data_IF_677961496039
#
_entry.id   IF_677961496039
#
_cell.length_a   1.000
_cell.length_b   1.000
_cell.length_c   1.000
_cell.angle_alpha   90.00
_cell.angle_beta   90.00
_cell.angle_gamma   90.00
#
_symmetry.space_group_name_H-M   'P 1'
#
loop_
_entity.id
_entity.type
_entity.pdbx_description
1 polymer ?
#
# COMPACT_ATOMS: atom_id res chain seq x y z
N UNK A 1 -12.69 7.50 2.81
CA UNK A 1 -13.37 6.23 1.77
C UNK A 1 -13.75 6.67 0.27
N UNK A 2 -14.09 7.42 0.36
CA UNK A 2 -14.54 7.52 -1.38
C UNK A 2 -13.16 7.66 -2.27
N UNK A 3 -12.01 8.36 -1.50
CA UNK A 3 -10.63 8.16 -2.27
C UNK A 3 -9.95 7.02 -2.74
N UNK A 4 -10.18 6.07 -1.61
CA UNK A 4 -9.81 4.49 -1.94
C UNK A 4 -10.49 3.85 -2.66
N UNK A 5 -11.91 4.23 -3.05
CA UNK A 5 -12.45 4.04 -4.35
C UNK A 5 -11.75 4.22 -5.57
N UNK A 6 -11.54 5.29 -5.94
CA UNK A 6 -10.86 6.11 -6.37
C UNK A 6 -9.57 5.62 -6.92
N UNK A 7 -8.47 5.32 -6.17
CA UNK A 7 -7.12 4.92 -6.11
C UNK A 7 -7.26 3.52 -6.76
N UNK A 8 -8.04 2.35 -6.27
CA UNK A 8 -8.80 1.12 -6.29
C UNK A 8 -8.98 1.32 -7.80
N UNK A 9 -9.82 1.85 -8.21
CA UNK A 9 -10.41 2.17 -9.58
C UNK A 9 -9.41 2.04 -10.92
N UNK A 10 -8.46 3.21 -10.24
CA UNK A 10 -7.72 3.95 -11.14
C UNK A 10 -6.02 2.89 -11.39
N UNK A 11 -6.18 2.27 -10.27
CA UNK A 11 -4.60 1.19 -9.97
C UNK A 11 -5.24 0.11 -10.81
N UNK A 12 -6.67 -0.25 -10.75
CA UNK A 12 -7.13 -1.54 -11.36
C UNK A 12 -6.90 -1.28 -13.00
N UNK A 13 -7.51 0.06 -13.49
CA UNK A 13 -7.20 0.08 -15.05
C UNK A 13 -6.37 0.01 -15.50
N UNK A 14 -5.52 1.06 -14.97
CA UNK A 14 -3.73 0.73 -15.22
C UNK A 14 -3.23 -0.31 -15.17
N UNK A 15 -3.69 -1.24 -14.21
CA UNK A 15 -3.06 -2.62 -14.10
C UNK A 15 -3.58 -3.56 -15.44
N UNK A 16 -4.81 -3.74 -15.94
CA UNK A 16 -5.40 -4.00 -16.72
C UNK A 16 -5.00 -3.93 -18.22
N UNK A 17 -4.87 -2.55 -18.11
CA UNK A 17 -4.14 -2.24 -19.54
C UNK A 17 -2.37 -2.73 -19.70
N UNK A 18 -1.83 -2.28 -18.52
CA UNK A 18 -0.38 -3.17 -18.54
C UNK A 18 -0.23 -4.45 -18.87
N UNK A 19 -1.28 -5.01 -18.06
CA UNK A 19 -1.17 -6.63 -18.75
C UNK A 19 -1.67 -7.45 -19.68
N UNK A 20 -2.86 -6.67 -20.05
CA UNK A 20 -3.22 -6.84 -21.62
C UNK A 20 -2.28 -6.55 -22.38
N UNK A 21 -2.02 -5.59 -22.37
CA UNK A 21 -0.80 -4.38 -23.70
C UNK A 21 -0.02 -4.37 -23.43
N UNK A 22 0.75 -4.25 -22.01
CA UNK A 22 2.15 -3.92 -21.87
C UNK A 22 3.04 -5.01 -21.42
N UNK A 23 2.05 -6.38 -21.28
CA UNK A 23 2.96 -8.12 -21.33
C UNK A 23 4.07 -7.82 -19.30
N UNK A 24 2.89 -6.30 -19.01
CA UNK A 24 3.03 -6.70 -17.06
C UNK A 24 2.43 -8.49 -16.52
N UNK A 25 3.61 -8.98 -15.81
CA UNK A 25 3.09 -9.99 -15.42
C UNK A 25 2.57 -9.98 -14.00
N UNK A 26 1.14 -10.66 -14.37
CA UNK A 26 0.48 -11.22 -13.11
C UNK A 26 0.00 -12.85 -13.21
N UNK A 27 0.31 -13.28 -12.25
CA UNK A 27 -0.30 -14.74 -12.39
C UNK A 27 -0.67 -15.08 -11.16
N UNK A 28 -1.10 -14.68 -10.07
CA UNK A 28 -2.10 -14.87 -9.13
C UNK A 28 -3.40 -14.45 -9.63
N UNK A 29 -4.38 -14.84 -8.63
CA UNK A 29 -5.69 -14.32 -8.69
C UNK A 29 -5.53 -12.53 -8.15
N UNK A 30 -6.09 -11.71 -9.45
CA UNK A 30 -6.52 -10.56 -9.43
C UNK A 30 -7.84 -10.07 -8.30
N UNK A 31 -8.53 -10.68 -8.34
CA UNK A 31 -10.08 -10.42 -7.81
C UNK A 31 -9.13 -10.27 -5.94
N UNK A 32 -8.49 -11.72 -6.03
CA UNK A 32 -7.78 -11.66 -4.55
C UNK A 32 -7.26 -10.50 -4.50
N UNK A 33 -6.50 -9.76 -4.90
CA UNK A 33 -5.47 -8.87 -5.03
C UNK A 33 -5.87 -7.15 -4.90
N UNK A 34 -7.41 -7.24 -5.83
CA UNK A 34 -8.16 -6.32 -5.74
C UNK A 34 -8.16 -5.67 -3.97
N UNK A 35 -8.70 -5.72 -3.01
CA UNK A 35 -8.97 -5.81 -1.77
C UNK A 35 -7.82 -4.79 -1.12
N UNK A 36 -6.23 -5.45 -1.72
CA UNK A 36 -4.73 -4.91 -1.06
C UNK A 36 -5.04 -3.26 -1.66
N UNK A 37 -5.25 -3.08 -2.74
CA UNK A 37 -5.27 -2.00 -3.53
C UNK A 37 -6.15 -1.03 -2.69
N UNK A 38 -7.44 -1.59 -2.18
CA UNK A 38 -8.63 -0.44 -1.59
C UNK A 38 -8.13 -0.08 -0.07
N UNK A 39 -7.42 -1.36 0.46
CA UNK A 39 -6.35 -1.11 1.68
C UNK A 39 -5.64 -0.16 1.96
N UNK A 40 -4.54 -0.31 1.02
CA UNK A 40 -4.20 0.62 0.19
C UNK A 40 -4.21 2.01 0.61
N UNK A 41 -5.46 2.45 -0.65
CA UNK A 41 -6.22 4.04 -0.74
C UNK A 41 -6.39 4.34 0.75
N UNK A 42 -7.41 3.54 1.59
CA UNK A 42 -7.83 3.73 2.71
C UNK A 42 -6.24 3.83 3.61
N UNK A 43 -5.18 3.28 3.47
CA UNK A 43 -4.26 3.64 4.83
C UNK A 43 -3.59 5.10 3.98
N UNK A 44 -3.50 5.07 3.28
CA UNK A 44 -2.76 6.66 2.53
C UNK A 44 -4.00 7.73 3.05
N UNK A 45 -4.85 7.51 2.72
CA UNK A 45 -6.28 8.36 3.23
C UNK A 45 -6.25 8.68 4.71
N UNK A 46 -6.03 7.48 4.98
CA UNK A 46 -6.54 7.87 6.85
C UNK A 46 -4.81 8.07 7.52
N UNK A 47 -3.70 8.04 7.14
CA UNK A 47 -2.43 9.00 7.36
C UNK A 47 -2.21 10.26 7.06
N UNK A 48 -2.65 10.26 5.37
CA UNK A 48 -2.76 11.70 5.12
C UNK A 48 -4.03 12.92 5.95
N UNK A 49 -4.99 12.11 6.70
CA UNK A 49 -5.66 12.76 7.76
C UNK A 49 -4.76 13.02 8.66
N UNK A 50 -4.26 12.24 9.37
CA UNK A 50 -3.87 12.17 10.52
C UNK A 50 -2.37 13.18 10.33
N UNK A 51 -1.71 13.41 9.30
CA UNK A 51 -0.56 14.07 9.14
C UNK A 51 -0.77 15.47 9.32
N UNK A 52 -2.22 15.57 7.83
CA UNK A 52 -3.15 17.20 7.54
C UNK A 52 -3.79 18.18 8.25
N UNK A 53 -4.35 16.98 9.31
CA UNK A 53 -5.63 17.30 10.09
C UNK A 53 -5.13 19.19 10.61
N UNK A 54 -3.95 19.51 10.67
CA UNK A 54 -4.09 20.81 11.71
C UNK A 54 -3.40 21.72 10.63
N UNK A 55 -3.15 21.36 9.17
CA UNK A 55 -2.61 22.21 8.13
C UNK A 55 -3.50 23.31 7.86
N UNK A 56 -2.80 24.42 7.83
CA UNK A 56 -4.26 25.89 7.46
C UNK A 56 -3.96 25.95 5.93
N UNK A 57 -3.55 25.58 4.81
CA UNK A 57 -3.20 25.31 3.90
C UNK A 57 -3.21 23.76 2.78
N UNK A 58 -3.92 23.68 2.05
CA UNK A 58 -3.61 22.63 0.47
C UNK A 58 -2.07 22.29 0.45
N UNK A 59 -1.23 23.14 0.40
CA UNK A 59 0.29 23.17 -0.23
C UNK A 59 1.61 22.55 1.06
N UNK A 60 0.73 23.14 2.03
CA UNK A 60 1.23 22.34 3.69
C UNK A 60 0.78 21.30 3.76
N UNK A 61 -0.36 20.46 3.51
CA UNK A 61 -0.70 19.55 3.83
C UNK A 61 -0.05 18.17 3.00
N UNK A 62 -0.33 18.89 1.44
CA UNK A 62 0.39 18.07 0.38
C UNK A 62 2.08 17.52 0.65
N UNK A 63 2.71 18.72 1.44
CA UNK A 63 4.07 18.50 1.14
C UNK A 63 4.57 17.66 2.69
N UNK A 64 3.89 17.24 3.17
CA UNK A 64 3.61 16.57 4.68
C UNK A 64 3.57 14.77 3.97
N UNK A 65 2.78 14.73 2.90
CA UNK A 65 2.73 13.29 2.09
C UNK A 65 4.41 12.52 1.68
N UNK A 66 5.11 13.71 1.83
CA UNK A 66 6.79 13.49 1.27
C UNK A 66 6.75 12.37 2.11
N UNK A 67 6.53 12.67 3.41
CA UNK A 67 6.85 11.49 4.78
C UNK A 67 6.79 10.25 4.29
N UNK A 68 5.34 9.97 3.53
CA UNK A 68 5.07 9.13 3.58
C UNK A 68 5.57 8.22 2.47
N UNK A 69 5.50 8.56 1.09
CA UNK A 69 5.38 8.47 -0.28
C UNK A 69 6.76 7.67 -0.68
N UNK A 70 7.64 8.59 -0.75
CA UNK A 70 9.27 8.32 -0.91
C UNK A 70 9.57 7.16 0.32
N UNK A 71 9.44 7.28 1.63
CA UNK A 71 10.05 6.24 2.50
C UNK A 71 9.65 4.37 2.06
N UNK A 72 7.99 5.07 2.01
CA UNK A 72 7.49 3.70 1.46
C UNK A 72 8.16 3.33 0.13
N UNK A 73 8.28 3.99 -0.65
CA UNK A 73 8.96 3.26 -2.00
C UNK A 73 10.48 3.11 -1.95
N UNK A 74 11.03 3.59 -1.13
CA UNK A 74 12.29 3.19 -0.70
C UNK A 74 12.79 1.90 0.10
N UNK A 75 11.60 1.94 1.31
CA UNK A 75 11.67 0.73 1.90
C UNK A 75 10.83 -0.64 1.43
N UNK A 76 9.95 -0.25 0.43
CA UNK A 76 8.79 -1.28 0.25
C UNK A 76 9.34 -2.55 -0.94
N UNK A 77 10.28 -2.40 -1.27
CA UNK A 77 11.08 -3.39 -2.35
C UNK A 77 10.93 -3.04 -3.44
N UNK A 78 10.47 -1.55 -4.53
CA UNK A 78 10.66 -1.39 -5.54
C UNK A 78 11.78 -0.91 -6.18
N UNK A 79 12.55 -0.30 -4.95
CA UNK A 79 13.85 0.63 -5.73
C UNK A 79 15.09 -0.69 -5.42
N UNK A 80 15.01 -1.51 -4.06
CA UNK A 80 15.59 -2.56 -3.56
C UNK A 80 15.21 -3.48 -3.05
N UNK A 81 15.95 -5.24 -2.48
CA UNK A 81 15.16 -5.86 -2.53
C UNK A 81 15.51 -5.52 -0.54
N UNK A 82 13.74 -5.90 -0.28
CA UNK A 82 13.80 -5.64 1.51
C UNK A 82 14.45 -6.15 2.34
N UNK A 83 14.92 -6.96 1.99
CA UNK A 83 16.02 -7.95 2.51
C UNK A 83 17.62 -7.77 2.63
N UNK A 84 17.78 -6.89 2.40
CA UNK A 84 18.97 -5.56 2.52
C UNK A 84 18.75 -4.96 3.02
N UNK A 85 17.87 -4.49 3.58
CA UNK A 85 17.63 -3.09 5.02
C UNK A 85 18.39 -3.95 5.93
N UNK A 86 19.30 -2.71 7.04
CA UNK A 86 19.38 -3.44 7.70
C UNK A 86 18.04 -3.40 9.08
N UNK A 87 18.14 -4.58 9.97
CA UNK A 87 17.41 -5.07 11.11
C UNK A 87 16.23 -4.00 11.45
N UNK A 88 16.45 -2.81 12.12
CA UNK A 88 15.54 -1.63 12.24
C UNK A 88 14.72 -0.92 11.03
N UNK A 89 15.11 -0.89 10.23
CA UNK A 89 14.92 -0.11 9.14
C UNK A 89 13.59 -0.86 8.32
N UNK A 90 14.07 -2.41 8.58
CA UNK A 90 12.87 -3.57 8.22
C UNK A 90 11.61 -3.53 9.13
N UNK A 91 12.23 -3.17 10.53
CA UNK A 91 10.79 -3.25 11.46
C UNK A 91 9.65 -1.87 10.97
N UNK A 92 10.95 -1.13 11.19
CA UNK A 92 9.96 0.52 10.95
C UNK A 92 9.42 0.93 9.26
N UNK A 93 10.28 -0.32 8.00
CA UNK A 93 9.76 0.11 7.26
C UNK A 93 7.83 -0.20 7.26
N UNK A 94 7.35 -1.02 8.22
CA UNK A 94 5.90 -2.03 8.46
C UNK A 94 4.83 -0.82 8.42
N UNK A 95 5.94 0.74 8.41
CA UNK A 95 4.98 1.61 9.00
C UNK A 95 4.55 2.51 7.36
N UNK A 96 5.16 2.10 6.62
CA UNK A 96 4.17 2.89 5.08
C UNK A 96 3.53 1.54 4.24
N UNK A 97 2.61 2.33 4.04
CA UNK A 97 1.02 1.82 3.25
C UNK A 97 1.96 0.85 2.09
N UNK A 98 2.89 1.47 1.37
CA UNK A 98 3.55 1.22 -0.01
C UNK A 98 4.34 -0.72 0.12
N UNK A 99 5.11 -0.62 1.40
CA UNK A 99 5.83 -1.75 2.18
C UNK A 99 4.96 -3.35 1.73
N UNK A 100 3.70 -2.80 2.20
CA UNK A 100 2.49 -3.42 2.20
C UNK A 100 2.10 -4.01 0.76
N UNK A 101 1.87 -3.06 -0.08
CA UNK A 101 1.21 -2.69 -1.32
C UNK A 101 2.75 -3.51 -2.38
N UNK A 102 3.58 -3.63 -1.83
CA UNK A 102 4.79 -4.37 -3.00
C UNK A 102 4.48 -5.52 -2.56
N UNK A 103 4.51 -6.03 -1.32
CA UNK A 103 4.86 -7.58 -0.67
C UNK A 103 3.61 -8.14 -1.56
N UNK A 104 2.38 -7.65 -1.30
CA UNK A 104 0.98 -8.24 -2.07
C UNK A 104 1.29 -8.31 -3.34
N UNK A 105 1.90 -7.30 -4.37
CA UNK A 105 2.12 -7.56 -5.74
C UNK A 105 2.96 -8.26 -5.79
N UNK A 106 4.08 -8.51 -5.12
CA UNK A 106 5.06 -9.53 -5.41
C UNK A 106 5.06 -10.69 -5.27
N UNK A 107 3.87 -10.90 -3.94
CA UNK A 107 3.33 -12.30 -3.57
C UNK A 107 2.15 -12.72 -4.92
N UNK A 108 1.23 -11.99 -5.31
CA UNK A 108 0.27 -12.34 -6.03
C UNK A 108 0.74 -12.50 -6.98
N UNK A 109 1.31 -10.98 -8.05
CA UNK A 109 1.30 -11.07 -9.27
C UNK A 109 3.14 -11.99 -9.90
N UNK A 110 3.74 -11.31 -9.41
CA UNK A 110 5.06 -12.37 -9.82
C UNK A 110 5.21 -13.67 -9.13
N UNK A 111 4.78 -14.39 -8.01
CA UNK A 111 4.53 -15.70 -7.69
C UNK A 111 3.51 -16.15 -7.57
N UNK A 112 2.26 -15.93 -8.09
CA UNK A 112 1.26 -16.66 -8.41
C UNK A 112 0.95 -17.28 -6.72
N UNK A 113 1.31 -16.62 -5.19
CA UNK A 113 0.45 -17.25 -4.45
C UNK A 113 -1.23 -16.92 -4.77
N UNK A 114 -1.38 -18.31 -3.45
CA UNK A 114 -3.32 -18.14 -3.44
C UNK A 114 -3.79 -17.45 -2.22
N UNK A 115 -5.22 -16.89 -2.16
CA UNK A 115 -5.28 -16.16 -0.99
C UNK A 115 -5.36 -16.80 0.26
N UNK A 116 -5.47 -18.48 0.28
CA UNK A 116 -5.18 -18.79 1.58
C UNK A 116 -3.66 -18.70 1.74
N UNK A 117 -2.69 -18.86 1.26
CA UNK A 117 -1.23 -18.71 1.48
C UNK A 117 -0.99 -17.53 2.14
N UNK A 118 -1.90 -15.89 1.82
CA UNK A 118 -1.68 -15.06 1.82
C UNK A 118 -2.33 -14.32 2.93
N UNK A 119 -3.09 -15.35 3.56
CA UNK A 119 -4.24 -14.90 5.06
C UNK A 119 -3.26 -14.14 5.98
N UNK A 120 -1.87 -14.57 6.22
CA UNK A 120 -1.52 -13.86 7.24
C UNK A 120 -0.86 -12.52 7.14
N UNK A 121 -0.52 -12.11 5.93
CA UNK A 121 -0.01 -11.29 5.18
C UNK A 121 -1.12 -9.81 5.15
N UNK A 122 -2.37 -10.54 5.17
CA UNK A 122 -3.47 -10.48 5.25
C UNK A 122 -3.74 -9.57 6.50
N UNK A 123 -4.04 -10.44 7.59
CA UNK A 123 -4.18 -10.13 9.13
C UNK A 123 -3.30 -9.38 9.17
N UNK A 124 -2.28 -9.15 8.94
CA UNK A 124 -1.10 -8.25 9.61
C UNK A 124 -1.30 -6.42 8.71
N UNK A 125 -1.73 -6.97 7.74
CA UNK A 125 -2.27 -5.09 6.79
C UNK A 125 -3.68 -4.61 7.77
N UNK A 126 -4.66 -5.87 7.66
CA UNK A 126 -5.36 -5.35 8.43
C UNK A 126 -5.46 -5.23 10.34
N UNK A 127 -4.44 -5.61 10.85
CA UNK A 127 -4.07 -5.23 12.09
C UNK A 127 -3.67 -3.54 12.10
N UNK A 128 -2.34 -3.16 10.98
CA UNK A 128 -2.14 -2.03 10.89
C UNK A 128 -3.36 -0.77 10.37
N UNK A 129 -3.87 -1.50 9.61
CA UNK A 129 -5.38 -0.64 9.48
C UNK A 129 -6.32 -0.08 10.33
N UNK A 130 -6.19 -1.18 11.49
CA UNK A 130 -7.05 -1.12 12.43
C UNK A 130 -6.42 -0.06 13.59
N UNK A 131 -5.41 -0.19 13.97
CA UNK A 131 -4.22 0.47 14.47
C UNK A 131 -4.11 2.56 14.20
N UNK A 132 -4.58 2.45 12.98
CA UNK A 132 -4.30 3.89 12.31
C UNK A 132 -5.83 4.27 12.30
N UNK A 133 -6.75 3.19 12.04
CA UNK A 133 -8.24 3.80 12.14
C UNK A 133 -8.67 3.98 13.76
N UNK A 134 -7.87 3.61 14.53
CA UNK A 134 -8.38 4.21 15.67
C UNK A 134 -7.86 5.26 16.21
N UNK A 135 -7.05 5.90 15.76
CA UNK A 135 -6.25 6.88 15.56
C UNK A 135 -7.15 8.51 14.78
N UNK A 136 -7.52 7.78 13.74
CA UNK A 136 -8.41 8.82 13.05
C UNK A 136 -9.83 8.69 13.79
N UNK A 137 -10.43 7.99 14.61
CA UNK A 137 -11.78 8.19 14.97
C UNK A 137 -11.55 7.97 16.42
N UNK A 138 -11.60 9.01 17.12
CA UNK A 138 -11.20 8.86 18.33
C UNK A 138 -12.42 8.53 19.14
#
# INVERSE_FOLDING_TARGET
VPYAFFYTTGITVVSALLVTLGQLRFEGNYFAYLPTIFMTGLAFGWLALILSWSTQNPGEGASLMTFLVPPGFILGGATMAVGFLPLWAYYISYAFPLVWQYRFYRDFAMRGQTLAQMLPTYGAYLIFLTVIASVVVP
#
